data_IF_607793261692
#
_entry.id   IF_607793261692
#
_cell.length_a   1.000
_cell.length_b   1.000
_cell.length_c   1.000
_cell.angle_alpha   90.00
_cell.angle_beta   90.00
_cell.angle_gamma   90.00
#
_symmetry.space_group_name_H-M   'P 1'
#
loop_
_entity.id
_entity.type
_entity.pdbx_description
1 polymer ?
#
# COMPACT_ATOMS: atom_id res chain seq x y z
N UNK A 1 -31.81 10.97 18.50
CA UNK A 1 -31.11 9.96 19.19
C UNK A 1 -29.42 10.20 18.80
N UNK A 2 -28.66 10.31 19.66
CA UNK A 2 -27.15 11.11 19.43
C UNK A 2 -26.39 9.99 19.65
N UNK A 3 -25.34 9.80 18.39
CA UNK A 3 -24.35 8.99 18.45
C UNK A 3 -23.04 9.58 19.11
N UNK A 4 -22.09 9.40 19.96
CA UNK A 4 -21.15 9.69 20.40
C UNK A 4 -20.02 8.76 20.49
N UNK A 5 -18.66 9.18 20.36
CA UNK A 5 -17.57 8.31 20.52
C UNK A 5 -16.95 8.85 21.97
N UNK A 6 -16.86 7.61 22.73
CA UNK A 6 -16.39 7.64 24.44
C UNK A 6 -15.29 7.07 24.54
N UNK A 7 -13.96 8.06 24.67
CA UNK A 7 -12.80 7.10 24.99
C UNK A 7 -12.64 5.61 26.20
N UNK A 8 -12.19 4.90 25.41
CA UNK A 8 -11.93 3.98 26.92
C UNK A 8 -10.70 4.11 27.77
N UNK A 9 -9.69 4.25 27.19
CA UNK A 9 -8.46 4.36 27.52
C UNK A 9 -7.71 5.88 27.22
N UNK A 10 -6.91 6.13 28.07
CA UNK A 10 -6.22 7.75 27.94
C UNK A 10 -5.55 7.46 26.58
N UNK A 11 -5.05 8.89 25.97
CA UNK A 11 -4.26 8.75 24.81
C UNK A 11 -3.19 8.44 24.86
N UNK A 12 -2.95 7.20 24.30
CA UNK A 12 -1.21 6.92 24.36
C UNK A 12 -0.34 7.26 23.21
N UNK A 13 0.80 7.61 23.72
CA UNK A 13 2.22 8.15 23.47
C UNK A 13 2.83 6.80 22.73
N UNK A 14 3.52 6.41 21.49
CA UNK A 14 4.01 5.70 21.15
C UNK A 14 5.95 6.20 21.01
N UNK A 15 6.57 5.50 21.51
CA UNK A 15 7.74 6.03 21.25
C UNK A 15 8.55 6.70 19.95
N UNK A 16 7.87 6.29 18.73
CA UNK A 16 7.67 6.57 17.92
C UNK A 16 6.97 8.33 17.58
N UNK A 17 6.43 8.56 18.65
CA UNK A 17 5.38 9.35 18.47
C UNK A 17 4.19 9.45 17.75
N UNK A 18 3.97 8.21 17.57
CA UNK A 18 2.69 8.04 17.31
C UNK A 18 1.79 8.15 18.48
N UNK A 19 0.56 8.68 17.92
CA UNK A 19 -0.71 9.08 19.40
C UNK A 19 -1.89 7.73 19.00
N UNK A 20 -2.39 7.35 20.02
CA UNK A 20 -3.24 6.15 19.24
C UNK A 20 -4.28 6.53 20.35
N UNK A 21 -5.41 6.05 20.38
CA UNK A 21 -6.49 5.81 21.46
C UNK A 21 -7.79 5.52 20.82
N UNK A 22 -8.25 4.06 21.57
CA UNK A 22 -9.79 3.48 21.44
C UNK A 22 -10.99 4.36 21.93
N UNK A 23 -12.10 4.42 20.99
CA UNK A 23 -13.34 4.56 21.38
C UNK A 23 -14.39 3.74 21.16
N UNK A 24 -15.09 4.09 22.41
CA UNK A 24 -16.71 3.19 21.89
C UNK A 24 -17.61 4.12 21.04
N UNK A 25 -18.45 3.57 20.26
CA UNK A 25 -19.52 4.07 19.52
C UNK A 25 -20.56 3.95 20.72
N UNK A 26 -21.19 5.15 20.96
CA UNK A 26 -22.15 5.27 21.51
C UNK A 26 -23.95 5.16 21.36
N UNK A 27 -24.68 4.90 21.10
CA UNK A 27 -25.91 5.24 20.86
C UNK A 27 -26.76 5.69 22.54
N UNK A 28 -27.05 6.77 22.55
CA UNK A 28 -27.58 7.50 24.36
C UNK A 28 -27.32 6.66 24.99
N UNK A 29 -25.78 6.96 25.33
CA UNK A 29 -25.12 6.27 26.11
C UNK A 29 -24.77 4.83 26.14
N UNK A 30 -25.32 4.06 25.48
CA UNK A 30 -24.94 2.28 25.37
C UNK A 30 -24.42 2.52 24.38
N UNK A 31 -23.13 1.53 24.35
CA UNK A 31 -22.22 1.40 23.71
C UNK A 31 -22.78 0.58 22.40
N UNK A 32 -22.03 0.79 21.16
CA UNK A 32 -23.17 -0.29 20.01
C UNK A 32 -21.57 -0.50 19.36
N UNK A 33 -20.28 -0.07 19.19
CA UNK A 33 -19.57 -0.61 18.65
C UNK A 33 -18.30 -0.02 19.05
N UNK A 34 -16.82 0.31 18.32
CA UNK A 34 -15.91 0.44 18.67
C UNK A 34 -15.31 1.61 17.08
N UNK A 35 -14.26 2.12 17.70
CA UNK A 35 -13.05 2.25 16.73
C UNK A 35 -11.50 2.74 17.38
N UNK A 36 -10.37 2.20 16.35
CA UNK A 36 -9.71 3.13 17.07
C UNK A 36 -8.79 4.28 15.98
N UNK A 37 -8.48 5.27 16.56
CA UNK A 37 -7.71 5.86 15.86
C UNK A 37 -6.51 6.21 16.50
N UNK A 38 -5.53 6.34 15.31
CA UNK A 38 -4.16 6.90 15.90
C UNK A 38 -3.31 7.91 14.78
N UNK A 39 -2.45 8.03 14.97
CA UNK A 39 -1.82 9.07 13.93
C UNK A 39 -0.89 8.01 12.98
N UNK A 40 -0.16 8.77 11.76
CA UNK A 40 -0.02 7.38 10.46
C UNK A 40 1.54 7.18 11.20
N UNK A 41 2.40 6.35 11.44
CA UNK A 41 3.77 6.09 11.89
C UNK A 41 4.57 6.37 10.88
N UNK A 42 4.84 6.08 9.67
CA UNK A 42 4.83 6.79 8.18
C UNK A 42 4.72 8.22 7.75
N UNK A 43 3.51 8.44 7.82
CA UNK A 43 3.07 9.90 7.22
C UNK A 43 3.42 10.93 8.59
N UNK A 44 3.67 10.40 9.16
CA UNK A 44 3.78 11.17 10.82
C UNK A 44 2.36 11.91 11.04
N UNK A 45 2.69 13.12 12.39
CA UNK A 45 1.63 13.38 13.09
C UNK A 45 0.22 14.23 12.48
N UNK A 46 0.21 14.55 11.45
CA UNK A 46 -0.54 15.29 10.03
C UNK A 46 -1.64 14.50 9.43
N UNK A 47 -1.11 13.40 10.08
CA UNK A 47 -1.94 12.19 9.23
C UNK A 47 -2.64 11.31 10.15
N UNK A 48 -3.92 10.92 10.01
CA UNK A 48 -4.39 10.12 11.25
C UNK A 48 -4.88 8.81 10.27
N UNK A 49 -4.77 7.81 10.64
CA UNK A 49 -5.54 6.45 10.46
C UNK A 49 -6.89 6.05 11.10
N UNK A 50 -7.97 5.59 10.99
CA UNK A 50 -9.14 4.96 11.34
C UNK A 50 -8.94 3.33 10.96
N UNK A 51 -9.31 2.68 12.00
CA UNK A 51 -8.55 1.29 11.95
C UNK A 51 -10.12 0.79 13.10
N UNK A 52 -10.40 -0.54 12.44
CA UNK A 52 -11.19 -1.47 13.41
C UNK A 52 -12.76 -0.50 13.52
N UNK A 53 -12.79 0.52 12.77
CA UNK A 53 -14.44 0.95 12.89
C UNK A 53 -15.49 -0.40 12.53
N UNK A 54 -16.33 -0.59 14.04
CA UNK A 54 -17.45 -1.51 13.96
C UNK A 54 -18.48 -0.98 14.33
N UNK A 55 -19.80 -1.63 14.02
CA UNK A 55 -20.74 -1.74 14.70
C UNK A 55 -21.44 -3.03 15.03
N UNK A 56 -21.98 -3.44 15.85
CA UNK A 56 -22.52 -4.64 16.46
C UNK A 56 -23.73 -4.45 15.37
N UNK A 57 -23.82 -6.19 15.32
CA UNK A 57 -24.61 -6.32 13.90
C UNK A 57 -26.03 -6.27 14.32
N UNK A 58 -26.76 -6.16 15.57
CA UNK A 58 -28.14 -5.44 16.03
C UNK A 58 -28.47 -3.85 15.44
N UNK A 59 -27.39 -3.50 15.74
CA UNK A 59 -27.12 -1.65 15.18
C UNK A 59 -26.82 -1.33 14.26
N UNK A 60 -26.65 -2.08 12.97
CA UNK A 60 -26.12 -1.95 12.07
C UNK A 60 -27.12 -1.07 11.00
N UNK A 61 -26.78 -0.63 9.82
CA UNK A 61 -27.78 -0.11 9.08
C UNK A 61 -29.10 1.41 9.42
N UNK A 62 -28.52 1.81 10.51
CA UNK A 62 -29.30 2.76 10.67
C UNK A 62 -28.28 4.30 11.08
N UNK A 63 -27.17 4.60 9.89
CA UNK A 63 -26.58 5.25 10.10
C UNK A 63 -25.26 5.29 11.04
N UNK A 64 -25.23 4.18 11.90
CA UNK A 64 -24.60 4.74 13.01
C UNK A 64 -23.00 4.74 12.59
N UNK A 65 -22.79 4.10 11.90
CA UNK A 65 -21.30 4.24 11.12
C UNK A 65 -20.65 5.26 10.60
N UNK A 66 -21.63 5.58 9.84
CA UNK A 66 -21.64 7.10 9.35
C UNK A 66 -21.37 8.30 10.67
N UNK A 67 -22.21 8.26 11.87
CA UNK A 67 -22.32 9.15 12.70
C UNK A 67 -20.51 8.91 13.61
N UNK A 68 -20.23 7.70 13.72
CA UNK A 68 -18.90 7.40 14.27
C UNK A 68 -18.04 7.85 13.49
N UNK A 69 -17.57 7.69 12.39
CA UNK A 69 -17.05 8.01 11.22
C UNK A 69 -17.00 9.50 11.41
N UNK A 70 -18.01 10.46 10.84
CA UNK A 70 -17.81 11.71 11.12
C UNK A 70 -16.94 12.29 12.29
N UNK A 71 -17.87 11.90 13.53
CA UNK A 71 -17.01 12.29 15.23
C UNK A 71 -15.85 11.81 14.96
N UNK A 72 -15.26 10.41 14.58
CA UNK A 72 -14.09 10.41 14.82
C UNK A 72 -12.87 11.44 13.60
N UNK A 73 -13.54 12.04 12.29
CA UNK A 73 -12.77 12.87 11.73
C UNK A 73 -12.66 14.14 12.62
N UNK A 74 -13.81 14.28 13.50
CA UNK A 74 -13.71 15.71 14.90
C UNK A 74 -12.91 15.50 15.27
N UNK A 75 -12.35 13.98 16.26
CA UNK A 75 -11.35 13.74 17.05
C UNK A 75 -10.04 14.17 16.45
N UNK A 76 -9.87 14.01 15.81
CA UNK A 76 -8.27 13.40 14.72
C UNK A 76 -8.37 15.03 14.07
N UNK A 77 -9.11 15.99 13.88
CA UNK A 77 -9.18 17.24 13.71
C UNK A 77 -8.63 18.12 14.65
N UNK A 78 -9.20 17.42 16.36
CA UNK A 78 -8.70 18.06 17.15
C UNK A 78 -7.00 17.69 17.65
N UNK A 79 -6.87 16.51 17.31
CA UNK A 79 -5.03 16.43 17.29
C UNK A 79 -4.47 17.03 16.35
N UNK A 80 -4.84 17.57 15.66
CA UNK A 80 -4.09 18.32 14.58
C UNK A 80 -3.79 17.98 13.82
N UNK A 81 -4.76 16.39 12.46
CA UNK A 81 -4.47 16.25 11.78
C UNK A 81 -5.56 16.62 10.28
N UNK A 82 -4.51 16.86 9.46
CA UNK A 82 -4.94 17.67 7.95
C UNK A 82 -5.82 16.52 7.10
N UNK A 83 -5.57 15.03 7.44
CA UNK A 83 -5.65 14.04 6.47
C UNK A 83 -5.75 12.90 7.02
N UNK A 84 -6.85 12.14 6.83
CA UNK A 84 -7.10 10.51 6.92
C UNK A 84 -6.95 9.47 5.74
N UNK A 85 -6.29 8.21 6.48
CA UNK A 85 -5.76 7.29 5.77
C UNK A 85 -6.79 6.10 6.71
N UNK A 86 -7.29 5.33 5.37
CA UNK A 86 -8.00 4.20 5.50
C UNK A 86 -7.52 2.82 5.05
N UNK A 87 -7.46 1.91 5.31
CA UNK A 87 -7.42 0.64 4.48
C UNK A 87 -8.65 -0.41 5.10
N UNK A 88 -9.34 -0.27 3.70
CA UNK A 88 -10.48 -1.40 3.39
C UNK A 88 -9.79 -3.35 2.89
N UNK A 89 -10.36 -3.66 3.76
CA UNK A 89 -10.45 -5.10 3.12
C UNK A 89 -11.24 -5.06 1.23
N UNK A 90 -10.59 -6.29 1.27
CA UNK A 90 -11.14 -6.26 -0.53
C UNK A 90 -12.90 -6.48 -0.12
N UNK A 91 -13.03 -7.38 0.59
CA UNK A 91 -14.32 -8.32 1.48
C UNK A 91 -15.37 -7.54 1.84
N UNK A 92 -15.00 -6.26 2.57
CA UNK A 92 -15.49 -5.18 3.41
C UNK A 92 -16.25 -4.10 2.35
N UNK A 93 -17.18 -4.34 1.11
CA UNK A 93 -17.66 -3.84 0.14
C UNK A 93 -18.49 -2.61 1.15
N UNK A 94 -19.24 -2.77 2.25
CA UNK A 94 -20.03 -1.74 2.87
C UNK A 94 -19.14 -0.84 3.71
N UNK A 95 -17.96 -1.20 4.07
CA UNK A 95 -17.67 -0.21 4.73
C UNK A 95 -16.52 0.65 3.53
N UNK A 96 -16.51 -0.01 2.15
CA UNK A 96 -15.95 1.07 0.81
C UNK A 96 -17.16 1.73 0.74
N UNK A 97 -18.44 1.39 0.27
CA UNK A 97 -19.17 2.29 0.58
C UNK A 97 -19.63 3.76 1.23
N UNK A 98 -19.22 2.97 2.21
CA UNK A 98 -19.20 4.40 3.66
C UNK A 98 -18.26 5.16 3.14
N UNK A 99 -17.15 4.53 3.03
CA UNK A 99 -15.89 5.69 3.01
C UNK A 99 -16.03 6.63 1.87
N UNK A 100 -16.17 5.92 0.30
CA UNK A 100 -16.88 6.85 -0.42
C UNK A 100 -17.74 7.62 -0.19
N UNK A 101 -19.09 6.95 0.08
CA UNK A 101 -20.10 8.09 0.51
C UNK A 101 -19.48 9.29 1.69
N UNK A 102 -19.08 9.23 2.22
CA UNK A 102 -18.00 10.17 3.38
C UNK A 102 -16.64 10.86 2.47
N UNK A 103 -16.78 10.80 1.03
CA UNK A 103 -16.03 11.76 0.52
C UNK A 103 -14.45 10.98 0.56
N UNK A 104 -14.44 10.10 1.18
CA UNK A 104 -12.74 9.69 0.91
C UNK A 104 -12.21 9.06 -0.60
N UNK A 105 -11.16 8.91 -1.09
CA UNK A 105 -10.71 9.05 -2.40
C UNK A 105 -10.03 7.50 -2.62
N UNK A 106 -10.03 6.80 -3.40
CA UNK A 106 -9.14 5.64 -3.49
C UNK A 106 -7.88 6.19 -3.80
N UNK A 107 -6.72 5.60 -3.39
CA UNK A 107 -5.12 5.87 -3.67
C UNK A 107 -4.33 4.52 -4.34
N UNK A 108 -4.49 3.85 -4.07
CA UNK A 108 -4.19 2.55 -4.24
C UNK A 108 -4.46 1.30 -3.54
N UNK A 109 -4.22 -0.27 -4.64
CA UNK A 109 -4.82 -1.30 -4.06
C UNK A 109 -3.99 -2.12 -3.90
N UNK A 110 -3.61 -3.19 -2.88
CA UNK A 110 -2.83 -4.20 -2.72
C UNK A 110 -3.52 -5.38 -3.63
N UNK A 111 -2.71 -5.83 -4.04
CA UNK A 111 -2.87 -7.20 -5.01
C UNK A 111 -2.07 -8.10 -4.88
N UNK A 112 -2.65 -9.44 -4.79
CA UNK A 112 -1.56 -10.37 -4.47
C UNK A 112 -2.19 -11.85 -5.05
N UNK A 113 -1.69 -13.01 -5.33
CA UNK A 113 -1.35 -13.72 -6.15
C UNK A 113 -0.31 -14.92 -5.02
N UNK A 114 -1.30 -16.27 -4.73
CA UNK A 114 -0.82 -17.73 -4.66
C UNK A 114 0.07 -18.35 -5.34
N UNK A 115 1.56 -18.17 -5.20
CA UNK A 115 2.44 -18.87 -5.73
C UNK A 115 1.96 -20.50 -5.69
N UNK A 116 1.55 -21.11 -6.66
CA UNK A 116 0.93 -22.41 -6.65
C UNK A 116 1.12 -23.12 -7.78
N UNK A 117 1.91 -24.23 -8.28
CA UNK A 117 2.31 -24.79 -9.18
C UNK A 117 3.48 -24.69 -9.61
N UNK A 118 4.03 -24.83 -10.81
CA UNK A 118 5.18 -24.80 -11.60
C UNK A 118 5.87 -23.45 -11.44
N UNK A 119 6.68 -22.81 -11.28
CA UNK A 119 7.77 -21.88 -11.31
C UNK A 119 7.65 -21.89 -12.74
N UNK A 120 7.44 -19.96 -12.95
CA UNK A 120 7.27 -19.49 -14.24
C UNK A 120 8.54 -19.61 -15.38
N UNK A 121 8.11 -19.76 -16.46
CA UNK A 121 9.35 -19.58 -17.23
C UNK A 121 9.74 -18.66 -18.13
N UNK A 122 10.93 -17.75 -18.20
CA UNK A 122 10.86 -17.00 -19.19
C UNK A 122 10.51 -16.89 -20.70
N UNK A 123 9.68 -16.03 -21.32
CA UNK A 123 9.68 -16.07 -22.48
C UNK A 123 11.25 -16.41 -23.24
N UNK A 124 11.37 -16.91 -24.78
CA UNK A 124 12.72 -17.25 -25.21
C UNK A 124 12.78 -15.42 -25.61
N UNK A 125 14.04 -15.99 -25.91
CA UNK A 125 15.13 -14.44 -25.88
C UNK A 125 14.79 -13.66 -24.40
N UNK A 126 14.21 -13.98 -23.70
CA UNK A 126 14.57 -12.93 -22.30
C UNK A 126 15.34 -13.69 -21.41
N UNK A 127 16.10 -12.60 -20.72
CA UNK A 127 16.53 -13.04 -19.83
C UNK A 127 17.19 -12.59 -18.67
N UNK A 128 17.39 -12.78 -17.17
CA UNK A 128 17.80 -11.98 -16.30
C UNK A 128 18.64 -11.93 -15.74
N UNK A 129 19.39 -10.47 -14.90
CA UNK A 129 20.44 -10.46 -14.45
C UNK A 129 20.69 -9.65 -13.39
N UNK A 130 21.76 -9.56 -12.21
CA UNK A 130 21.28 -8.70 -11.42
C UNK A 130 21.92 -7.27 -11.22
N UNK A 131 20.78 -6.15 -10.98
CA UNK A 131 21.86 -5.00 -11.17
C UNK A 131 23.05 -4.93 -10.52
N UNK A 132 23.67 -3.83 -11.74
CA UNK A 132 25.22 -3.76 -11.41
C UNK A 132 25.29 -2.47 -10.59
N UNK A 133 26.97 -2.27 -9.76
CA UNK A 133 26.89 -1.39 -8.60
C UNK A 133 26.91 -0.24 -9.13
N UNK A 134 26.84 -0.22 -11.02
CA UNK A 134 27.31 1.16 -11.66
C UNK A 134 25.51 1.60 -12.00
N UNK A 135 24.51 0.65 -12.23
CA UNK A 135 23.40 1.12 -12.29
C UNK A 135 22.49 1.00 -11.43
N UNK A 136 23.06 0.99 -10.06
CA UNK A 136 22.27 1.02 -8.86
C UNK A 136 22.00 2.55 -8.83
N UNK A 137 23.01 3.23 -8.62
CA UNK A 137 22.58 4.72 -8.36
C UNK A 137 21.32 5.76 -9.27
N UNK A 138 21.83 5.54 -10.69
CA UNK A 138 20.40 5.83 -11.36
C UNK A 138 19.24 5.08 -11.03
N UNK A 139 19.39 4.09 -10.56
CA UNK A 139 18.25 3.26 -10.89
C UNK A 139 17.42 3.77 -9.49
N UNK A 140 18.09 3.98 -8.41
CA UNK A 140 17.49 4.78 -7.36
C UNK A 140 17.21 5.88 -6.95
N UNK A 141 17.72 6.80 -8.17
CA UNK A 141 17.18 7.80 -8.11
C UNK A 141 15.81 8.32 -8.90
N UNK A 142 15.99 7.38 -10.14
CA UNK A 142 14.82 7.23 -10.96
C UNK A 142 13.79 6.74 -9.82
N UNK A 143 13.74 5.86 -9.38
CA UNK A 143 12.87 5.23 -8.61
C UNK A 143 12.26 6.03 -7.54
N UNK A 144 13.09 6.78 -7.03
CA UNK A 144 12.69 7.61 -5.94
C UNK A 144 11.77 9.02 -6.66
N UNK A 145 12.30 8.98 -7.81
CA UNK A 145 11.35 10.63 -8.36
C UNK A 145 10.16 10.06 -8.92
N UNK A 146 9.67 8.98 -8.96
CA UNK A 146 8.58 7.97 -9.81
C UNK A 146 7.75 8.09 -8.56
N UNK A 147 8.47 7.45 -7.42
CA UNK A 147 7.26 7.05 -6.54
C UNK A 147 7.18 8.43 -5.36
N UNK A 148 7.96 9.22 -5.26
CA UNK A 148 7.76 10.86 -5.23
C UNK A 148 6.26 11.35 -5.55
N UNK A 149 6.59 11.24 -7.06
CA UNK A 149 5.15 11.85 -8.10
C UNK A 149 3.95 11.23 -7.39
N UNK A 150 4.21 9.86 -7.57
CA UNK A 150 2.77 9.10 -7.34
C UNK A 150 2.15 9.62 -5.50
N UNK A 151 3.02 9.58 -4.46
CA UNK A 151 2.67 10.51 -3.53
C UNK A 151 1.99 11.90 -4.01
N UNK A 152 2.68 12.44 -4.22
CA UNK A 152 2.38 14.20 -4.47
C UNK A 152 0.78 13.95 -5.40
N UNK A 153 0.92 13.09 -6.59
CA UNK A 153 -0.60 13.08 -6.78
C UNK A 153 -2.00 12.46 -6.13
N UNK A 154 -1.42 11.94 -5.17
CA UNK A 154 -2.21 11.43 -4.36
C UNK A 154 -2.21 12.46 -3.34
N UNK A 155 -1.80 13.54 -3.37
CA UNK A 155 -2.17 14.60 -2.22
C UNK A 155 -1.36 14.72 -1.02
N UNK A 156 0.49 13.68 -1.28
CA UNK A 156 1.35 14.37 -0.42
C UNK A 156 1.86 15.45 -0.36
N UNK A 157 2.43 16.04 0.68
CA UNK A 157 3.14 17.19 0.77
C UNK A 157 4.35 16.79 -0.05
N UNK A 158 5.44 17.79 -0.70
CA UNK A 158 6.28 17.42 -1.65
C UNK A 158 7.17 16.48 -0.18
N UNK A 159 7.82 17.40 0.38
CA UNK A 159 8.65 17.22 1.23
C UNK A 159 8.15 15.69 2.26
N UNK A 160 7.31 15.50 2.34
CA UNK A 160 6.85 14.47 3.04
C UNK A 160 6.97 13.17 2.01
N UNK A 161 6.60 12.85 0.91
CA UNK A 161 6.66 12.28 -0.19
C UNK A 161 8.30 11.71 -0.52
N UNK A 162 8.90 12.84 -0.50
CA UNK A 162 10.08 12.47 -0.73
C UNK A 162 10.86 11.49 0.95
N UNK A 163 10.80 12.47 1.63
CA UNK A 163 11.16 11.86 2.99
C UNK A 163 10.50 10.59 3.22
N UNK A 164 9.52 9.74 2.52
CA UNK A 164 8.66 8.50 3.01
C UNK A 164 9.46 7.54 2.02
N UNK A 165 9.93 7.97 0.84
CA UNK A 165 10.83 7.43 -0.33
C UNK A 165 12.02 7.37 -0.14
N UNK A 166 12.86 8.18 0.81
CA UNK A 166 14.02 7.65 1.63
C UNK A 166 14.00 6.96 2.54
N UNK A 167 12.87 6.93 3.15
CA UNK A 167 12.65 5.90 4.75
C UNK A 167 12.94 4.63 4.00
N UNK A 168 11.84 4.54 3.20
CA UNK A 168 11.37 3.35 2.54
C UNK A 168 12.91 2.38 1.62
N UNK A 169 13.42 3.15 1.04
CA UNK A 169 14.80 2.78 0.98
C UNK A 169 16.03 2.41 1.63
N UNK A 170 15.75 3.17 2.66
CA UNK A 170 16.68 2.97 3.72
C UNK A 170 16.34 1.77 4.38
N UNK A 171 14.97 1.25 4.85
CA UNK A 171 14.44 0.10 5.26
C UNK A 171 14.86 -0.90 4.25
N UNK A 172 14.30 -0.84 3.30
CA UNK A 172 14.41 -2.16 2.77
C UNK A 172 15.68 -2.22 1.77
N UNK A 173 16.54 -1.63 1.67
CA UNK A 173 17.82 -1.68 1.12
C UNK A 173 18.95 -0.73 2.01
N UNK A 174 18.59 -1.44 3.05
CA UNK A 174 19.68 -0.73 4.26
C UNK A 174 21.57 -1.36 3.85
N UNK A 175 21.55 -2.70 3.06
CA UNK A 175 22.98 -2.62 2.29
C UNK A 175 23.39 -2.10 1.19
N UNK A 176 21.92 -1.03 0.70
CA UNK A 176 22.02 -0.67 -0.87
C UNK A 176 21.95 -1.96 -1.66
N UNK A 177 22.43 -2.26 -3.17
CA UNK A 177 22.48 -2.95 -3.91
C UNK A 177 22.79 -4.73 -3.35
N UNK A 178 22.97 -4.85 -1.70
CA UNK A 178 23.27 -6.30 -1.51
C UNK A 178 22.73 -6.42 -0.86
N UNK A 179 21.52 -5.70 -0.53
CA UNK A 179 20.58 -6.03 0.58
C UNK A 179 20.25 -7.68 0.68
N UNK A 180 19.96 -8.39 1.62
CA UNK A 180 19.64 -9.53 1.49
C UNK A 180 18.36 -10.17 1.38
N UNK A 181 17.17 -9.25 1.68
CA UNK A 181 16.26 -9.51 1.26
C UNK A 181 15.25 -8.39 0.21
N UNK A 182 16.34 -8.03 -0.81
CA UNK A 182 15.88 -7.96 -2.03
C UNK A 182 16.73 -8.75 -3.06
N UNK A 183 16.13 -8.20 -4.35
CA UNK A 183 16.51 -8.90 -5.09
C UNK A 183 16.19 -7.76 -6.23
N UNK A 184 17.30 -7.26 -6.71
CA UNK A 184 17.74 -6.18 -8.19
C UNK A 184 17.77 -6.51 -9.45
N UNK A 185 16.57 -6.76 -10.02
CA UNK A 185 16.89 -7.82 -11.38
C UNK A 185 17.30 -6.50 -12.54
N UNK A 186 17.65 -6.77 -13.54
CA UNK A 186 17.38 -5.81 -15.36
C UNK A 186 16.79 -7.18 -15.88
N UNK A 187 16.03 -6.96 -16.48
CA UNK A 187 15.24 -7.78 -17.56
C UNK A 187 15.68 -7.12 -18.64
N UNK A 188 16.39 -8.58 -19.79
CA UNK A 188 16.94 -8.23 -20.82
C UNK A 188 16.18 -9.08 -21.88
N UNK A 189 16.09 -8.46 -23.04
CA UNK A 189 15.39 -9.65 -24.24
C UNK A 189 15.99 -9.05 -25.32
N UNK A 190 16.70 -10.28 -26.17
CA UNK A 190 17.71 -9.94 -26.90
C UNK A 190 19.11 -9.28 -26.72
N UNK A 191 19.41 -9.52 -25.38
CA UNK A 191 20.75 -9.20 -25.19
C UNK A 191 20.80 -7.53 -24.92
N UNK A 192 19.36 -6.98 -24.83
CA UNK A 192 19.43 -5.52 -24.58
C UNK A 192 18.26 -5.41 -23.36
N UNK A 193 19.11 -4.31 -22.13
CA UNK A 193 17.55 -3.99 -21.32
C UNK A 193 16.65 -3.60 -21.77
N UNK A 194 15.21 -3.68 -21.07
CA UNK A 194 14.41 -3.62 -21.10
C UNK A 194 13.05 -3.11 -19.95
N UNK A 195 13.61 -3.27 -19.09
CA UNK A 195 13.64 -3.13 -17.51
C UNK A 195 13.79 -3.62 -16.24
N UNK A 196 13.86 -3.51 -15.36
CA UNK A 196 14.05 -3.48 -13.99
C UNK A 196 13.02 -3.91 -13.17
N UNK A 197 13.56 -4.49 -12.15
CA UNK A 197 12.53 -5.49 -10.91
C UNK A 197 13.37 -5.24 -9.85
N UNK A 198 12.30 -4.76 -8.86
CA UNK A 198 12.87 -4.46 -7.45
C UNK A 198 11.69 -5.44 -6.30
N UNK A 199 11.96 -6.67 -6.11
CA UNK A 199 11.13 -7.81 -5.26
C UNK A 199 12.01 -8.22 -4.25
N UNK A 200 10.79 -7.77 -3.00
CA UNK A 200 11.70 -7.87 -1.66
C UNK A 200 10.80 -9.11 -1.45
N UNK A 201 12.10 -9.91 -0.20
CA UNK A 201 11.55 -11.09 0.23
C UNK A 201 11.42 -11.01 1.18
N UNK A 202 10.37 -11.61 2.22
CA UNK A 202 10.10 -11.54 3.42
C UNK A 202 9.60 -13.14 3.85
N UNK A 203 9.55 -13.66 5.01
CA UNK A 203 9.28 -14.61 5.30
C UNK A 203 7.57 -15.08 4.64
N UNK A 204 7.28 -16.01 3.90
CA UNK A 204 5.93 -16.16 3.81
C UNK A 204 5.60 -15.36 2.57
N UNK A 205 5.95 -14.33 2.06
CA UNK A 205 5.43 -13.39 1.08
C UNK A 205 6.65 -12.64 0.23
N UNK A 206 6.66 -12.87 -0.35
CA UNK A 206 7.27 -11.93 -1.68
C UNK A 206 6.71 -10.48 -1.76
N UNK A 207 7.02 -9.66 -2.12
CA UNK A 207 6.25 -8.37 -2.43
C UNK A 207 7.34 -7.17 -3.85
N UNK A 208 6.54 -7.07 -4.61
CA UNK A 208 6.99 -6.31 -5.55
C UNK A 208 7.42 -4.34 -5.63
N UNK A 209 8.14 -4.10 -5.00
CA UNK A 209 8.21 -2.88 -4.65
C UNK A 209 8.34 -1.66 -5.73
N UNK A 210 8.97 -2.10 -7.02
CA UNK A 210 9.43 -1.26 -7.62
C UNK A 210 9.05 -2.90 -9.16
N UNK A 211 8.47 -1.93 -10.20
CA UNK A 211 8.68 -3.17 -11.45
C UNK A 211 8.79 -1.98 -13.11
N UNK A 212 9.53 -1.83 -13.66
CA UNK A 212 9.62 -0.53 -14.99
C UNK A 212 10.09 -1.04 -15.95
N UNK A 213 9.12 -0.71 -17.11
CA UNK A 213 9.78 -1.44 -18.22
C UNK A 213 9.96 -0.08 -19.08
N UNK A 214 11.32 0.09 -19.41
CA UNK A 214 11.51 1.17 -20.61
C UNK A 214 11.23 1.57 -21.00
N UNK A 215 10.59 3.01 -21.29
CA UNK A 215 9.32 4.02 -21.66
C UNK A 215 9.20 3.21 -23.26
N UNK A 216 10.65 3.03 -23.75
CA UNK A 216 10.56 3.00 -25.56
C UNK A 216 10.20 1.40 -25.82
N UNK A 217 10.22 0.69 -24.53
CA UNK A 217 10.23 -0.80 -24.26
C UNK A 217 8.61 -1.37 -24.36
N UNK A 218 8.01 -0.19 -23.74
CA UNK A 218 6.49 -0.29 -23.67
C UNK A 218 5.63 -1.05 -24.86
N UNK A 219 4.60 -1.71 -24.28
CA UNK A 219 3.65 -2.34 -25.10
C UNK A 219 3.86 -3.80 -25.81
N UNK A 220 5.77 -4.27 -25.79
CA UNK A 220 5.87 -5.17 -26.21
C UNK A 220 5.72 -6.23 -25.11
N UNK A 221 5.28 -6.40 -24.51
CA UNK A 221 4.83 -7.74 -23.25
C UNK A 221 6.06 -7.63 -22.17
N UNK A 222 6.97 -6.80 -22.06
CA UNK A 222 8.03 -7.08 -21.16
C UNK A 222 7.45 -6.69 -19.63
N UNK A 223 6.40 -6.20 -19.41
CA UNK A 223 6.09 -5.45 -18.17
C UNK A 223 5.28 -7.43 -17.66
N UNK A 224 5.17 -7.94 -18.33
CA UNK A 224 4.68 -9.39 -18.11
C UNK A 224 5.48 -10.17 -17.66
N UNK A 225 6.55 -10.26 -18.51
CA UNK A 225 7.83 -11.07 -18.28
C UNK A 225 8.24 -10.83 -17.18
N UNK A 226 8.54 -9.22 -16.68
CA UNK A 226 9.28 -9.06 -15.56
C UNK A 226 7.80 -9.04 -14.39
N UNK A 227 6.64 -9.29 -14.54
CA UNK A 227 6.09 -10.05 -13.34
C UNK A 227 6.20 -11.96 -12.91
N UNK A 228 6.51 -12.07 -14.30
CA UNK A 228 7.01 -13.89 -14.33
C UNK A 228 8.32 -14.06 -13.58
N UNK A 229 9.58 -13.25 -14.06
CA UNK A 229 10.18 -13.11 -13.31
C UNK A 229 10.56 -13.11 -11.76
N UNK A 230 9.71 -11.93 -11.40
CA UNK A 230 8.86 -12.00 -9.81
C UNK A 230 8.54 -13.05 -9.47
N UNK A 231 7.12 -13.64 -10.05
CA UNK A 231 7.04 -14.96 -9.24
C UNK A 231 7.94 -16.04 -9.55
N UNK A 232 8.84 -15.78 -10.81
CA UNK A 232 10.53 -17.59 -10.87
C UNK A 232 10.74 -17.49 -9.27
N UNK A 233 11.44 -15.74 -9.42
CA UNK A 233 12.07 -15.38 -8.07
C UNK A 233 12.13 -15.97 -6.45
N UNK A 234 10.72 -15.59 -6.43
CA UNK A 234 9.36 -15.45 -5.16
C UNK A 234 9.42 -17.10 -5.26
N UNK A 235 9.57 -17.96 -5.89
CA UNK A 235 8.97 -19.04 -5.66
C UNK A 235 10.48 -20.05 -5.79
N UNK A 236 11.60 -19.61 -6.29
CA UNK A 236 12.88 -20.22 -5.94
C UNK A 236 13.19 -19.59 -4.55
N UNK A 237 13.03 -18.66 -3.81
CA UNK A 237 13.15 -18.33 -2.36
C UNK A 237 12.07 -19.18 -1.79
N UNK A 238 11.18 -19.91 -2.14
CA UNK A 238 10.06 -20.42 -1.21
C UNK A 238 9.03 -19.91 -0.85
N UNK A 239 8.97 -19.18 -1.07
CA UNK A 239 7.30 -18.35 -1.15
C UNK A 239 6.04 -18.54 -1.44
N UNK A 240 5.35 -18.73 -0.73
CA UNK A 240 4.06 -19.26 -1.24
C UNK A 240 2.86 -18.30 -1.38
N UNK A 241 3.30 -17.11 -1.78
CA UNK A 241 2.59 -15.50 -2.07
C UNK A 241 3.47 -14.58 -2.37
N UNK A 242 3.13 -13.71 -3.37
CA UNK A 242 3.61 -12.59 -3.96
C UNK A 242 2.78 -11.86 -3.62
N UNK A 243 3.20 -10.47 -3.33
CA UNK A 243 2.12 -9.13 -3.50
C UNK A 243 2.76 -7.89 -4.27
N UNK A 244 1.59 -6.95 -4.24
CA UNK A 244 2.27 -5.66 -4.91
C UNK A 244 1.19 -4.76 -4.55
N UNK A 245 1.82 -2.74 -4.53
CA UNK A 245 1.12 -2.19 -4.89
C UNK A 245 0.66 -1.67 -6.30
N UNK A 246 -0.82 -1.16 -6.30
CA UNK A 246 -0.79 -0.50 -7.76
C UNK A 246 -1.57 0.72 -7.16
N UNK A 247 -0.73 1.83 -7.50
CA UNK A 247 -1.92 2.97 -7.58
C UNK A 247 -3.24 3.73 -8.78
N UNK A 248 -3.96 4.70 -8.00
CA UNK A 248 -5.14 4.58 -8.64
C UNK A 248 -5.42 5.25 -10.14
N UNK A 249 -5.55 4.52 -11.38
CA UNK A 249 -5.16 4.90 -12.54
C UNK A 249 -4.30 4.84 -13.49
N UNK A 250 -3.59 3.77 -12.62
CA UNK A 250 -2.39 2.90 -13.62
C UNK A 250 -3.27 1.67 -14.02
N UNK A 251 -3.99 2.04 -15.40
CA UNK A 251 -4.95 1.23 -15.92
C UNK A 251 -3.79 0.00 -16.80
N UNK A 252 -3.15 0.36 -17.50
CA UNK A 252 -2.20 -0.25 -17.92
C UNK A 252 -1.58 -1.62 -17.00
N UNK A 253 -1.17 -1.20 -15.83
CA UNK A 253 -0.55 -1.80 -14.58
C UNK A 253 -1.76 -3.01 -13.84
N UNK A 254 -3.00 -2.50 -13.96
CA UNK A 254 -3.49 -3.28 -13.25
C UNK A 254 -4.60 -4.26 -14.30
N UNK A 255 -4.24 -3.86 -15.39
CA UNK A 255 -5.27 -5.13 -16.35
C UNK A 255 -4.10 -6.39 -16.51
N UNK A 256 -2.78 -5.73 -16.73
CA UNK A 256 -1.33 -6.33 -16.48
C UNK A 256 -1.53 -7.91 -15.21
N UNK A 257 -1.99 -6.91 -14.15
CA UNK A 257 -1.55 -7.93 -12.85
C UNK A 257 -3.20 -8.87 -12.62
N UNK A 258 -3.96 -8.34 -13.31
CA UNK A 258 -5.29 -8.92 -13.19
C UNK A 258 -5.71 -10.34 -14.47
N UNK A 259 -5.05 -9.91 -15.44
CA UNK A 259 -4.65 -11.10 -16.46
C UNK A 259 -3.74 -12.08 -15.85
N UNK A 260 -2.75 -11.88 -14.89
CA UNK A 260 -1.56 -12.34 -14.33
C UNK A 260 -2.44 -13.15 -13.33
N UNK A 261 -3.80 -12.78 -12.56
CA UNK A 261 -4.17 -13.76 -11.89
C UNK A 261 -3.99 -12.78 -10.55
N UNK A 262 -3.37 -12.27 -9.96
CA UNK A 262 -3.48 -11.55 -8.59
C UNK A 262 -4.71 -10.23 -8.86
N UNK A 263 -5.10 -10.72 -7.05
CA UNK A 263 -6.72 -10.51 -7.18
C UNK A 263 -6.39 -9.82 -5.90
N UNK A 264 -7.50 -8.62 -5.58
CA UNK A 264 -7.83 -6.91 -4.78
C UNK A 264 -7.56 -8.01 -3.35
N UNK A 265 -6.52 -7.05 -2.47
CA UNK A 265 -7.00 -7.78 -0.51
C UNK A 265 -7.24 -6.52 0.26
N UNK A 266 -7.02 -5.31 -0.52
CA UNK A 266 -6.99 -4.11 0.24
C UNK A 266 -7.32 -2.80 -0.48
N UNK A 267 -8.28 -2.16 -0.49
CA UNK A 267 -8.30 -0.55 -0.92
C UNK A 267 -7.74 0.68 0.26
N UNK A 268 -6.46 1.34 -0.13
CA UNK A 268 -6.28 2.63 0.39
C UNK A 268 -6.95 3.70 0.25
N UNK A 269 -7.51 4.19 0.79
CA UNK A 269 -8.01 5.33 0.61
C UNK A 269 -7.92 6.57 1.39
N UNK A 270 -7.56 8.08 1.10
CA UNK A 270 -7.79 8.65 1.86
C UNK A 270 -8.38 10.08 1.76
N UNK A 271 -8.54 10.85 2.76
CA UNK A 271 -9.19 12.68 2.56
C UNK A 271 -8.77 13.63 3.22
N UNK A 272 -8.65 14.55 2.99
CA UNK A 272 -8.37 15.30 3.42
C UNK A 272 -9.00 16.62 4.04
N UNK A 273 -8.87 16.62 5.80
CA UNK A 273 -9.83 17.62 6.64
C UNK A 273 -9.95 18.90 6.55
#
# INVERSE_FOLDING_TARGET
>A
MTTTLRPVEPLQHGADGVRSRRYQVCVNGRPVGGIRLSTHPEYGPSVARFQDLRIDERDRRRGRGTVAALAAEEVVRGWGCRRIEISVPYDAGTALRLATALGYVLRSRTLAKPLKGARPVLPAGSTARPLTAAEFGPWLAGGRERFARHLMAAGVPEAQAYAKTDEGHARFLPDGAASREARLSVLEHEGTPVGTLWLGLWPETAYVLDVETAPERRGRGHGRTLMLLAEAQAAEHGEERIGLNVFEGNVPAERLYESLGYRAESYHLYKPL
#
